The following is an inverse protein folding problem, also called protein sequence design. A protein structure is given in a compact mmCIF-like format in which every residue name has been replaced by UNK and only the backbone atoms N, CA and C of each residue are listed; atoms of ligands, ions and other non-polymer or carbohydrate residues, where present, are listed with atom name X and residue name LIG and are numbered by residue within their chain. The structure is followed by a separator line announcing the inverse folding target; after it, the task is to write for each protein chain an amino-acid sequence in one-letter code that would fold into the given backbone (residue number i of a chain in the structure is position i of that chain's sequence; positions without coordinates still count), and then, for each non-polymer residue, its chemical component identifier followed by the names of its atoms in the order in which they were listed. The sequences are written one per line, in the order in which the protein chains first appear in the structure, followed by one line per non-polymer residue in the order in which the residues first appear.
data_IF_783242841511
#
_entry.id   IF_783242841511
#
_cell.length_a   1.000
_cell.length_b   1.000
_cell.length_c   1.000
_cell.angle_alpha   90.00
_cell.angle_beta   90.00
_cell.angle_gamma   90.00
#
_symmetry.space_group_name_H-M   'P 1'
#
loop_
_entity.id
_entity.type
_entity.pdbx_description
1 polymer ?
#
# COMPACT_ATOMS: atom_id res chain seq x y z
N UNK A 1 -13.44 -19.43 1.82
CA UNK A 1 -12.20 -19.20 0.85
C UNK A 1 -10.93 -18.78 1.57
N UNK A 2 -9.50 -19.28 1.34
CA UNK A 2 -8.70 -18.56 2.39
C UNK A 2 -7.91 -17.13 1.84
N UNK A 3 -8.25 -16.21 3.08
CA UNK A 3 -7.91 -15.07 2.51
C UNK A 3 -6.26 -14.98 2.58
N UNK A 4 -5.57 -15.92 2.65
CA UNK A 4 -3.73 -16.02 2.39
C UNK A 4 -3.40 -16.54 0.82
N UNK A 5 -4.87 -16.65 0.40
CA UNK A 5 -4.22 -17.48 -1.03
C UNK A 5 -5.04 -16.87 -2.36
N UNK A 6 -3.98 -16.46 -3.13
CA UNK A 6 -4.69 -15.82 -4.34
C UNK A 6 -6.16 -17.14 -4.65
N UNK A 7 -7.46 -15.94 -5.04
CA UNK A 7 -8.50 -15.87 -5.63
C UNK A 7 -8.41 -16.34 -7.39
N UNK A 8 -8.84 -17.57 -7.65
CA UNK A 8 -8.33 -17.64 -8.80
C UNK A 8 -9.56 -16.78 -10.28
N UNK A 9 -8.62 -16.59 -10.88
CA UNK A 9 -8.94 -15.27 -12.27
C UNK A 9 -9.38 -15.75 -12.91
N UNK A 10 -10.37 -15.97 -13.04
CA UNK A 10 -11.54 -16.59 -14.76
C UNK A 10 -11.03 -15.59 -15.68
N UNK A 11 -10.04 -15.93 -16.71
CA UNK A 11 -9.68 -15.23 -17.60
C UNK A 11 -9.94 -16.12 -18.89
N UNK A 12 -10.84 -15.52 -20.09
CA UNK A 12 -11.60 -15.85 -21.59
C UNK A 12 -10.81 -16.03 -21.82
N UNK A 13 -10.89 -17.08 -23.01
CA UNK A 13 -10.24 -18.22 -23.75
C UNK A 13 -9.26 -16.75 -25.07
N UNK A 14 -9.66 -15.69 -25.49
CA UNK A 14 -9.26 -14.44 -26.17
C UNK A 14 -7.97 -14.25 -24.87
N UNK A 15 -8.05 -14.19 -23.55
CA UNK A 15 -6.89 -13.43 -23.05
C UNK A 15 -6.01 -14.30 -23.19
N UNK A 16 -6.32 -15.78 -23.03
CA UNK A 16 -4.72 -16.91 -22.91
C UNK A 16 -4.29 -16.87 -24.14
N UNK A 17 -4.83 -16.77 -25.21
CA UNK A 17 -3.86 -17.11 -26.79
C UNK A 17 -3.89 -15.73 -27.43
N UNK A 18 -4.51 -14.68 -26.98
CA UNK A 18 -4.26 -13.75 -28.06
C UNK A 18 -3.61 -12.33 -27.08
N UNK A 19 -4.36 -12.25 -26.17
CA UNK A 19 -3.92 -10.89 -25.07
C UNK A 19 -2.60 -11.08 -24.50
N UNK A 20 -2.30 -12.74 -23.71
CA UNK A 20 -1.32 -12.71 -23.11
C UNK A 20 -0.30 -13.01 -23.85
N UNK A 21 0.30 -13.77 -25.07
CA UNK A 21 1.33 -13.75 -26.09
C UNK A 21 1.24 -12.51 -26.67
N UNK A 22 0.54 -11.19 -26.87
CA UNK A 22 1.10 -10.22 -27.30
C UNK A 22 1.63 -9.18 -26.50
N UNK A 23 1.31 -9.08 -25.04
CA UNK A 23 1.71 -8.78 -24.01
C UNK A 23 3.33 -9.31 -23.15
N UNK A 24 3.50 -10.27 -23.60
CA UNK A 24 5.06 -11.06 -23.26
C UNK A 24 5.83 -10.87 -24.75
N UNK A 25 5.11 -11.07 -25.91
CA UNK A 25 6.12 -10.20 -26.81
C UNK A 25 6.17 -8.54 -26.86
N UNK A 26 5.62 -7.66 -26.29
CA UNK A 26 5.78 -6.15 -26.31
C UNK A 26 6.60 -5.87 -25.16
N UNK A 27 6.12 -6.76 -23.89
CA UNK A 27 6.66 -6.58 -22.28
C UNK A 27 7.77 -5.88 -22.57
N UNK A 28 9.30 -6.53 -22.94
CA UNK A 28 10.84 -6.37 -22.80
C UNK A 28 11.10 -5.00 -23.22
N UNK A 29 10.77 -4.47 -24.20
CA UNK A 29 10.93 -3.40 -25.02
C UNK A 29 10.19 -1.95 -24.13
N UNK A 30 8.71 -2.39 -23.69
CA UNK A 30 7.89 -1.15 -22.98
C UNK A 30 8.44 -1.22 -21.63
N UNK A 31 8.92 -2.40 -20.76
CA UNK A 31 9.62 -2.58 -19.64
C UNK A 31 11.09 -1.44 -19.24
N UNK A 32 12.09 -2.14 -20.58
CA UNK A 32 13.38 -0.94 -20.93
C UNK A 32 12.85 0.20 -20.31
N UNK A 33 12.07 0.62 -21.83
CA UNK A 33 11.34 2.52 -21.18
C UNK A 33 11.25 2.88 -20.32
N UNK A 34 9.98 1.98 -20.00
CA UNK A 34 9.31 2.41 -18.53
C UNK A 34 10.30 2.13 -17.41
N UNK A 35 11.43 2.03 -17.58
CA UNK A 35 12.40 1.19 -15.80
C UNK A 35 13.42 2.76 -16.53
N UNK A 36 13.92 3.22 -17.45
CA UNK A 36 14.37 4.69 -17.87
C UNK A 36 13.92 5.66 -17.69
N UNK A 37 12.78 5.55 -17.68
CA UNK A 37 11.69 6.82 -17.49
C UNK A 37 11.39 7.44 -16.11
N UNK A 38 11.41 6.17 -15.45
CA UNK A 38 11.15 6.15 -13.98
C UNK A 38 12.42 6.14 -13.41
N UNK A 39 13.50 6.31 -13.55
CA UNK A 39 15.06 6.18 -13.16
C UNK A 39 15.00 7.54 -13.80
N UNK A 40 14.43 8.39 -14.78
CA UNK A 40 14.94 9.35 -14.73
C UNK A 40 13.84 10.30 -13.47
N UNK A 41 12.94 9.99 -13.52
CA UNK A 41 11.94 10.71 -12.73
C UNK A 41 12.31 10.61 -11.69
N UNK A 42 12.90 9.54 -10.72
CA UNK A 42 13.31 9.25 -9.13
C UNK A 42 14.54 10.50 -9.60
N UNK A 43 15.67 10.68 -10.32
CA UNK A 43 16.58 11.62 -10.27
C UNK A 43 16.40 12.97 -10.21
N UNK A 44 15.27 13.26 -11.14
CA UNK A 44 14.94 14.60 -11.46
C UNK A 44 14.21 14.98 -10.21
N UNK A 45 13.27 14.40 -9.76
CA UNK A 45 12.49 14.71 -8.23
C UNK A 45 13.12 14.29 -7.29
N UNK A 46 14.00 13.93 -7.01
CA UNK A 46 15.26 13.91 -5.72
C UNK A 46 15.74 14.93 -5.75
N UNK A 47 16.48 15.57 -7.04
CA UNK A 47 17.05 16.65 -7.12
C UNK A 47 16.61 17.77 -6.58
N UNK A 48 15.25 18.15 -7.36
CA UNK A 48 14.15 19.27 -6.76
C UNK A 48 13.73 18.86 -5.59
N UNK A 49 13.91 17.91 -5.16
CA UNK A 49 12.90 17.36 -3.93
C UNK A 49 14.30 18.50 -2.77
N UNK A 50 15.61 18.01 -2.71
CA UNK A 50 17.16 18.32 -2.02
C UNK A 50 17.17 20.07 -2.52
N UNK A 51 16.79 20.34 -3.21
CA UNK A 51 17.12 21.68 -3.55
C UNK A 51 15.82 22.65 -2.59
N UNK A 52 14.79 22.20 -2.45
CA UNK A 52 13.85 22.89 -2.27
C UNK A 52 14.00 22.72 -0.49
N UNK A 53 14.89 21.71 -0.16
CA UNK A 53 14.55 21.34 1.35
C UNK A 53 15.65 22.14 1.70
N UNK A 54 16.63 22.51 1.18
CA UNK A 54 17.94 23.76 2.27
C UNK A 54 16.90 24.54 2.42
N UNK A 55 17.55 24.77 3.89
CA UNK A 55 17.10 25.69 4.24
C UNK A 55 16.10 25.17 5.22
N UNK A 56 15.67 23.90 5.34
CA UNK A 56 14.80 23.39 5.96
C UNK A 56 15.31 22.12 7.13
N UNK A 57 14.48 22.26 7.96
CA UNK A 57 15.16 21.29 9.23
C UNK A 57 14.06 20.21 9.42
N UNK A 58 14.18 19.03 8.88
CA UNK A 58 13.00 17.84 9.04
C UNK A 58 13.57 17.33 10.54
N UNK A 59 12.13 16.88 11.53
CA UNK A 59 10.88 16.89 11.08
C UNK A 59 9.98 18.15 11.15
N UNK A 60 10.90 19.37 11.43
CA UNK A 60 9.55 20.60 11.53
C UNK A 60 8.89 20.95 10.08
N UNK A 61 7.99 21.27 10.60
CA UNK A 61 6.54 22.26 9.66
C UNK A 61 7.44 22.81 8.60
N UNK A 62 6.96 22.60 7.55
CA UNK A 62 7.51 23.72 6.30
C UNK A 62 6.67 24.62 6.30
N UNK A 63 7.19 26.23 5.99
CA UNK A 63 6.90 27.27 5.67
C UNK A 63 5.52 27.05 5.20
N UNK A 64 4.85 27.66 4.64
CA UNK A 64 3.26 27.63 3.60
C UNK A 64 3.71 27.37 2.33
N UNK A 65 4.75 28.23 1.88
CA UNK A 65 4.85 28.48 0.59
C UNK A 65 6.21 26.49 0.16
N UNK A 66 7.03 26.61 0.84
CA UNK A 66 7.62 25.49 0.61
C UNK A 66 6.52 24.23 0.51
N UNK A 67 5.74 24.50 1.83
CA UNK A 67 4.43 23.75 1.94
C UNK A 67 3.31 23.09 0.12
N UNK A 68 3.00 24.20 0.20
CA UNK A 68 2.35 24.04 -1.51
C UNK A 68 2.99 23.73 -2.57
N UNK A 69 4.40 24.37 -2.29
CA UNK A 69 4.92 24.05 -4.14
C UNK A 69 5.55 22.56 -3.74
N UNK A 70 5.66 21.70 -2.48
CA UNK A 70 5.86 20.12 -2.09
C UNK A 70 4.50 19.58 -2.43
N UNK A 71 3.27 20.17 -2.38
CA UNK A 71 2.11 19.27 -2.89
C UNK A 71 2.40 19.42 -4.04
N UNK A 72 2.53 20.46 -4.95
CA UNK A 72 2.47 20.64 -6.85
C UNK A 72 3.17 19.37 -7.24
N UNK A 73 4.66 19.64 -6.36
CA UNK A 73 5.41 18.90 -6.93
C UNK A 73 5.26 17.21 -6.60
N UNK A 74 4.84 16.91 -5.74
CA UNK A 74 4.40 15.63 -5.62
C UNK A 74 2.94 15.22 -5.97
N UNK A 75 1.88 15.89 -6.43
CA UNK A 75 1.09 15.84 -7.03
C UNK A 75 1.25 15.44 -8.68
N UNK A 76 2.06 16.01 -9.11
CA UNK A 76 2.89 16.01 -10.96
C UNK A 76 3.51 14.35 -10.68
N UNK A 77 4.54 14.60 -9.94
CA UNK A 77 5.60 13.31 -9.26
C UNK A 77 4.51 11.71 -9.59
N UNK A 78 3.12 11.95 -8.33
CA UNK A 78 2.81 10.95 -8.62
C UNK A 78 1.83 10.25 -9.97
N UNK A 79 1.42 11.20 -10.59
CA UNK A 79 0.72 11.24 -11.75
C UNK A 79 1.73 10.62 -12.87
N UNK A 80 2.69 11.48 -12.93
CA UNK A 80 4.04 11.27 -14.17
C UNK A 80 4.15 9.56 -13.49
N UNK A 81 4.11 9.25 -12.74
CA UNK A 81 4.82 7.78 -12.05
C UNK A 81 3.94 6.71 -12.43
N UNK A 82 2.41 6.93 -12.48
CA UNK A 82 1.71 5.96 -12.72
C UNK A 82 1.19 6.37 -14.39
N UNK A 83 1.42 7.16 -15.08
CA UNK A 83 1.34 7.29 -16.28
C UNK A 83 1.87 6.32 -17.06
N UNK A 84 3.42 7.06 -16.67
CA UNK A 84 4.82 5.60 -17.20
C UNK A 84 4.22 4.48 -16.79
N UNK A 85 4.03 3.99 -16.06
CA UNK A 85 3.30 2.73 -15.76
C UNK A 85 1.98 2.23 -16.44
N UNK A 86 1.51 3.02 -17.65
CA UNK A 86 0.15 3.03 -17.99
C UNK A 86 -0.70 2.73 -17.68
N UNK A 87 -0.91 3.71 -16.44
CA UNK A 87 -2.11 3.88 -15.58
C UNK A 87 -2.68 5.70 -15.11
N UNK A 88 -3.81 5.19 -15.17
CA UNK A 88 -4.72 6.65 -15.31
C UNK A 88 -5.64 6.79 -14.27
N UNK A 89 -5.23 7.76 -13.37
CA UNK A 89 -6.19 7.93 -12.07
C UNK A 89 -7.66 8.57 -12.31
N UNK A 90 -8.51 7.79 -11.88
CA UNK A 90 -10.12 8.54 -11.85
C UNK A 90 -10.04 8.62 -10.29
N UNK A 91 -10.64 10.09 -10.11
CA UNK A 91 -11.10 10.21 -8.65
C UNK A 91 -12.32 10.72 -8.72
N UNK A 92 -13.38 9.72 -7.82
CA UNK A 92 -14.99 10.40 -7.73
C UNK A 92 -14.70 10.63 -5.99
N UNK A 93 -15.76 11.65 -6.19
CA UNK A 93 -16.62 12.32 -4.93
C UNK A 93 -15.34 12.96 -4.24
N UNK A 94 -14.63 13.86 -5.03
CA UNK A 94 -13.64 14.95 -4.32
C UNK A 94 -14.16 15.45 -3.08
N UNK A 95 -13.31 15.41 -1.63
CA UNK A 95 -14.06 15.96 -0.33
C UNK A 95 -14.37 17.30 -0.53
N UNK A 96 -15.09 17.76 0.11
CA UNK A 96 -15.36 19.30 0.54
C UNK A 96 -14.60 20.04 0.48
N UNK A 97 -13.52 19.51 1.90
CA UNK A 97 -12.78 20.16 2.67
C UNK A 97 -11.26 19.28 2.57
N UNK A 98 -10.54 19.78 3.20
CA UNK A 98 -8.88 18.59 3.11
C UNK A 98 -9.12 18.17 4.33
N UNK A 99 -9.27 16.75 4.30
CA UNK A 99 -9.38 15.83 5.46
C UNK A 99 -8.38 15.59 6.22
N UNK A 100 -8.38 15.20 7.34
CA UNK A 100 -6.91 15.79 8.01
C UNK A 100 -6.51 14.11 8.55
N UNK A 101 -7.32 13.15 8.25
CA UNK A 101 -6.43 11.66 7.97
C UNK A 101 -7.50 11.11 6.96
N UNK A 102 -6.71 10.85 5.85
CA UNK A 102 -7.48 9.39 5.10
C UNK A 102 -7.03 8.13 5.26
N UNK A 103 -7.56 7.34 4.74
CA UNK A 103 -7.86 5.71 5.32
C UNK A 103 -7.84 5.22 3.93
N UNK A 104 -7.47 3.84 3.63
CA UNK A 104 -7.61 3.00 2.52
C UNK A 104 -7.05 1.95 2.33
N UNK A 105 -7.39 1.48 1.19
CA UNK A 105 -6.99 -0.20 1.36
C UNK A 105 -6.04 0.15 0.73
N UNK A 106 -5.04 -1.13 1.08
CA UNK A 106 -3.55 -1.30 0.36
C UNK A 106 -3.80 -2.65 -0.74
N UNK A 107 -3.44 -2.03 -1.97
CA UNK A 107 -3.48 -2.73 -3.12
C UNK A 107 -2.59 -3.30 -3.97
N UNK A 108 -1.30 -2.57 -4.15
CA UNK A 108 -0.03 -2.01 -4.76
C UNK A 108 0.98 -1.49 -4.12
N UNK A 109 2.21 -1.63 -4.88
CA UNK A 109 3.29 -0.57 -4.71
C UNK A 109 2.73 0.84 -5.17
N UNK A 110 1.84 0.89 -6.04
CA UNK A 110 1.40 1.67 -6.63
C UNK A 110 0.55 2.34 -5.60
N UNK A 111 0.10 2.54 -4.45
CA UNK A 111 -0.83 3.20 -3.78
C UNK A 111 0.29 4.61 -3.07
N UNK A 112 1.43 4.25 -3.38
CA UNK A 112 2.22 5.35 -2.76
C UNK A 112 1.91 6.33 -3.82
N UNK A 113 2.77 6.36 -5.26
CA UNK A 113 2.45 7.40 -6.18
C UNK A 113 0.90 8.04 -6.48
N UNK A 114 -0.37 7.21 -6.36
CA UNK A 114 -1.44 7.06 -6.39
C UNK A 114 -1.95 8.21 -5.15
N UNK A 115 -1.38 7.61 -3.93
CA UNK A 115 -1.85 9.08 -2.90
C UNK A 115 -1.17 10.24 -3.22
N UNK A 116 0.05 10.40 -3.87
CA UNK A 116 1.00 11.50 -3.73
C UNK A 116 -0.27 12.50 -5.22
N UNK A 117 -0.51 11.72 -5.70
CA UNK A 117 -1.62 12.36 -7.44
C UNK A 117 -2.77 12.49 -6.68
N UNK A 118 -3.52 11.88 -5.72
CA UNK A 118 -4.55 12.07 -5.20
C UNK A 118 -4.91 12.64 -3.55
N UNK A 119 -4.39 12.87 -2.70
CA UNK A 119 -4.36 13.52 -1.72
C UNK A 119 -3.12 14.51 -1.17
N UNK A 120 -3.16 15.65 -0.86
CA UNK A 120 -2.02 16.76 -0.35
C UNK A 120 -1.95 16.18 0.71
N UNK A 121 -0.70 15.60 1.56
CA UNK A 121 -0.69 14.39 1.96
C UNK A 121 0.77 14.35 2.46
N UNK A 122 0.84 13.84 3.88
CA UNK A 122 1.80 13.30 4.15
C UNK A 122 1.53 11.68 4.55
N UNK A 123 2.34 10.66 4.00
CA UNK A 123 2.65 9.06 4.24
C UNK A 123 3.63 8.43 5.28
N UNK A 124 3.00 7.66 5.87
CA UNK A 124 3.64 6.79 6.51
C UNK A 124 4.79 5.81 5.98
N UNK A 125 6.08 5.80 6.03
CA UNK A 125 6.70 5.02 5.03
C UNK A 125 7.96 4.01 5.88
N UNK A 126 8.20 3.07 5.23
CA UNK A 126 9.46 1.98 5.81
C UNK A 126 10.71 2.99 5.82
N UNK A 127 11.52 2.91 6.60
CA UNK A 127 13.29 3.24 6.73
C UNK A 127 14.27 2.98 5.82
N UNK A 128 14.17 1.63 5.71
CA UNK A 128 14.81 1.42 4.38
C UNK A 128 15.17 2.50 3.04
N UNK A 129 13.82 2.74 2.39
CA UNK A 129 13.76 3.31 1.46
C UNK A 129 14.60 4.55 2.13
N UNK A 130 14.77 5.17 3.36
CA UNK A 130 15.55 6.34 3.59
C UNK A 130 16.76 6.47 3.08
N UNK A 131 17.52 5.01 3.42
CA UNK A 131 18.88 5.07 3.11
C UNK A 131 19.56 5.05 1.43
N UNK A 132 18.51 5.23 0.72
CA UNK A 132 18.79 5.16 -0.79
C UNK A 132 18.91 6.92 -0.49
N UNK A 133 20.30 7.29 -1.42
CA UNK A 133 19.87 9.31 -1.54
C UNK A 133 18.98 9.86 -1.73
N UNK A 134 18.46 9.47 -3.20
CA UNK A 134 16.84 9.46 -4.18
C UNK A 134 15.91 9.33 -3.52
N UNK A 135 15.69 8.16 -2.94
CA UNK A 135 14.61 8.51 -1.80
C UNK A 135 14.50 9.40 -0.52
N UNK A 136 15.17 9.49 0.16
CA UNK A 136 15.60 10.16 1.31
C UNK A 136 15.12 11.71 0.73
N UNK A 137 15.84 12.34 -0.11
CA UNK A 137 15.25 13.58 -0.17
C UNK A 137 13.91 14.12 -0.65
N UNK A 138 13.11 12.97 -1.16
CA UNK A 138 11.98 13.35 -1.64
C UNK A 138 10.84 12.87 0.05
N UNK A 139 11.40 11.36 0.72
CA UNK A 139 10.74 11.76 2.30
C UNK A 139 10.85 12.73 2.72
N UNK A 140 12.28 13.22 3.05
CA UNK A 140 12.67 14.90 3.52
C UNK A 140 12.03 15.42 3.37
N UNK A 141 11.84 15.94 1.93
CA UNK A 141 10.72 17.43 1.68
C UNK A 141 9.23 17.04 1.95
N UNK A 142 8.52 15.86 1.84
CA UNK A 142 7.49 15.59 2.12
C UNK A 142 7.13 15.85 3.41
N UNK A 143 7.85 15.45 4.69
CA UNK A 143 7.96 15.08 5.51
C UNK A 143 7.16 13.98 6.46
N UNK A 144 7.96 13.10 5.28
CA UNK A 144 6.98 11.52 5.76
C UNK A 144 7.50 11.04 7.10
N UNK A 145 6.60 10.61 7.32
CA UNK A 145 6.22 9.93 9.36
C UNK A 145 7.36 8.22 8.49
N UNK A 146 8.39 8.28 9.17
CA UNK A 146 8.96 6.75 8.78
C UNK A 146 8.77 5.96 10.07
N UNK A 147 9.01 4.72 9.90
CA UNK A 147 8.77 3.71 10.63
C UNK A 147 10.16 2.16 10.71
N UNK A 148 10.03 2.47 11.67
CA UNK A 148 11.47 0.86 12.17
C UNK A 148 10.10 -0.13 12.30
N UNK A 149 10.40 -0.92 10.89
CA UNK A 149 9.49 -2.43 11.87
C UNK A 149 11.11 -3.41 12.19
N UNK A 150 11.91 -3.58 11.04
CA UNK A 150 12.84 -4.51 11.19
C UNK A 150 14.48 -3.76 10.51
N UNK A 151 15.97 -4.63 10.66
CA UNK A 151 16.72 -4.61 10.11
C UNK A 151 17.39 -3.15 10.59
N UNK A 152 18.98 -3.02 10.56
CA UNK A 152 20.04 -2.42 10.79
C UNK A 152 19.57 -0.93 10.48
N UNK A 153 19.93 -0.13 11.13
CA UNK A 153 19.49 1.50 11.02
C UNK A 153 20.70 2.02 10.47
N UNK A 154 21.00 2.63 9.17
CA UNK A 154 22.29 3.33 9.21
C UNK A 154 22.27 4.30 9.83
N UNK A 155 23.68 5.28 10.29
CA UNK A 155 23.60 6.45 11.16
C UNK A 155 23.10 7.68 10.66
N UNK A 156 22.97 7.71 9.42
CA UNK A 156 22.08 8.73 8.42
C UNK A 156 20.56 8.51 8.07
N UNK A 157 20.12 7.79 9.10
CA UNK A 157 18.63 7.62 8.77
C UNK A 157 18.21 7.75 10.38
N UNK A 158 19.19 7.43 11.59
CA UNK A 158 19.02 7.19 13.08
C UNK A 158 18.31 8.31 12.94
N UNK A 159 18.55 9.67 13.11
CA UNK A 159 17.69 10.68 13.31
C UNK A 159 16.33 11.01 13.06
N UNK A 160 15.60 10.42 11.61
CA UNK A 160 15.01 10.61 10.93
C UNK A 160 13.43 9.82 11.47
N UNK A 161 14.09 8.72 12.57
CA UNK A 161 13.02 7.62 13.08
C UNK A 161 12.89 8.22 14.47
N UNK A 162 11.49 7.89 15.51
CA UNK A 162 11.32 8.28 16.53
C UNK A 162 10.34 6.94 16.78
N UNK A 163 10.30 6.96 18.41
CA UNK A 163 10.14 5.80 18.92
C UNK A 163 8.66 5.21 19.01
N UNK A 164 8.01 6.62 19.04
CA UNK A 164 6.32 6.55 18.84
C UNK A 164 6.01 7.26 17.99
N UNK A 165 5.75 6.42 16.55
CA UNK A 165 4.44 7.00 15.98
C UNK A 165 3.26 7.29 16.13
N UNK A 166 2.33 6.98 16.81
CA UNK A 166 1.53 7.75 17.28
C UNK A 166 1.35 9.17 17.75
N UNK A 167 2.60 9.56 18.59
CA UNK A 167 2.64 11.10 18.48
C UNK A 167 2.97 12.22 17.41
N UNK A 168 4.02 11.11 16.83
CA UNK A 168 4.14 11.77 15.60
C UNK A 168 2.60 12.02 14.46
N UNK A 169 1.93 11.52 14.40
CA UNK A 169 0.73 11.43 13.81
C UNK A 169 -0.36 12.59 14.79
N UNK A 170 -0.19 12.62 16.31
CA UNK A 170 -0.55 13.66 17.14
C UNK A 170 -0.01 14.81 16.08
N UNK A 171 0.95 15.27 16.12
CA UNK A 171 1.24 16.76 15.96
C UNK A 171 0.79 17.25 14.60
N UNK A 172 0.86 16.09 13.46
CA UNK A 172 0.78 16.41 11.93
C UNK A 172 -0.88 16.78 12.20
N UNK A 173 -2.01 15.91 12.93
CA UNK A 173 -3.35 16.20 13.01
C UNK A 173 -3.76 17.29 13.85
N UNK A 174 -3.03 18.42 14.52
CA UNK A 174 -3.46 19.20 15.09
C UNK A 174 -4.42 20.19 14.36
N UNK A 175 -4.51 21.01 14.96
CA UNK A 175 -6.01 21.84 14.54
C UNK A 175 -5.91 22.98 13.62
N UNK A 176 -4.58 24.04 13.20
CA UNK A 176 -3.92 24.43 12.57
C UNK A 176 -3.73 23.78 11.53
N UNK A 177 -3.30 22.65 11.30
CA UNK A 177 -2.82 21.86 10.44
C UNK A 177 -3.09 21.55 8.97
N UNK A 178 -2.49 22.17 8.23
CA UNK A 178 -3.35 22.41 6.60
C UNK A 178 -2.54 21.17 5.99
N UNK A 179 -2.57 19.91 6.24
CA UNK A 179 -1.74 19.12 6.13
C UNK A 179 -2.85 17.24 6.04
N UNK A 180 -3.13 16.74 5.03
CA UNK A 180 -3.56 15.31 5.40
C UNK A 180 -2.56 14.26 5.97
N UNK A 181 -3.09 13.61 6.79
CA UNK A 181 -2.09 12.07 7.05
C UNK A 181 -2.67 11.21 6.25
N UNK A 182 -1.90 10.06 5.33
CA UNK A 182 -2.28 9.14 4.50
C UNK A 182 -1.96 8.10 5.04
N UNK A 183 -2.64 7.11 5.36
CA UNK A 183 -2.56 5.69 6.21
C UNK A 183 -2.70 4.50 5.84
N UNK A 184 -2.51 3.45 5.27
CA UNK A 184 -3.15 2.14 5.24
C UNK A 184 -3.18 1.16 6.53
N UNK A 185 -4.45 1.43 7.15
CA UNK A 185 -4.65 0.49 8.17
C UNK A 185 -4.53 -0.98 8.07
N UNK A 186 -4.24 -1.26 7.14
CA UNK A 186 -4.24 -2.66 6.87
C UNK A 186 -2.53 -3.11 7.34
N UNK A 187 -1.52 -2.64 6.95
CA UNK A 187 0.19 -2.44 7.10
C UNK A 187 0.62 -3.63 5.86
N UNK A 188 0.00 -4.29 5.52
CA UNK A 188 0.33 -5.34 3.99
C UNK A 188 -0.44 -5.09 3.04
N UNK A 189 0.07 -5.95 1.73
CA UNK A 189 -0.89 -6.03 0.68
C UNK A 189 -1.85 -7.32 0.96
N UNK A 190 -3.13 -7.52 0.91
CA UNK A 190 -3.70 -8.87 1.14
C UNK A 190 -3.90 -9.21 -0.21
N UNK A 191 -4.25 -10.74 -0.39
CA UNK A 191 -4.65 -11.20 -1.72
C UNK A 191 -5.86 -10.54 -2.22
N UNK A 192 -6.26 -10.42 -3.72
CA UNK A 192 -7.03 -9.56 -4.15
C UNK A 192 -8.79 -9.95 -4.01
N UNK A 193 -9.03 -9.35 -3.79
CA UNK A 193 -10.60 -9.63 -2.97
C UNK A 193 -11.21 -9.94 -1.78
N UNK A 194 -9.69 -9.06 -0.95
CA UNK A 194 -10.01 -9.16 0.32
C UNK A 194 -9.50 -7.97 0.89
N UNK A 195 -9.95 -7.53 2.33
CA UNK A 195 -9.86 -6.30 3.00
C UNK A 195 -8.87 -6.97 3.95
N UNK A 196 -7.71 -6.51 4.61
CA UNK A 196 -7.28 -6.82 5.89
C UNK A 196 -7.96 -6.43 7.12
N UNK A 197 -8.06 -6.65 8.53
CA UNK A 197 -8.57 -6.00 9.34
C UNK A 197 -7.99 -4.45 9.84
N UNK A 198 -8.49 -3.16 10.23
CA UNK A 198 -7.51 -2.54 10.21
C UNK A 198 -7.26 -1.89 11.38
N UNK A 199 -5.60 -1.41 11.34
CA UNK A 199 -5.31 -1.21 12.80
C UNK A 199 -6.20 -0.02 13.62
N UNK A 200 -6.52 -0.13 14.70
CA UNK A 200 -7.05 1.33 15.25
C UNK A 200 -6.27 2.29 15.68
N UNK A 201 -4.61 2.33 15.15
CA UNK A 201 -4.02 3.29 15.65
C UNK A 201 -4.31 4.77 14.92
N UNK A 202 -4.60 4.91 14.03
CA UNK A 202 -5.51 6.00 12.83
C UNK A 202 -6.47 6.38 13.80
N UNK A 203 -7.62 5.78 14.18
CA UNK A 203 -8.96 5.75 14.68
C UNK A 203 -8.71 6.11 16.20
N UNK A 204 -7.94 6.04 16.75
CA UNK A 204 -7.44 6.06 17.64
C UNK A 204 -7.12 8.40 18.03
N UNK A 205 -6.70 8.30 17.06
CA UNK A 205 -6.42 10.37 16.82
C UNK A 205 -7.66 10.99 17.01
N UNK A 206 -8.50 11.01 17.69
CA UNK A 206 -9.56 11.80 18.26
C UNK A 206 -10.14 13.26 16.80
N UNK A 207 -9.81 12.96 15.52
CA UNK A 207 -10.53 13.48 14.50
C UNK A 207 -11.41 12.63 13.33
N UNK A 208 -11.91 13.30 12.56
CA UNK A 208 -12.41 12.94 11.39
C UNK A 208 -11.89 11.94 10.56
N UNK A 209 -11.93 10.78 9.92
CA UNK A 209 -11.24 10.17 9.10
C UNK A 209 -12.16 9.72 8.01
N UNK A 210 -11.37 9.95 6.88
CA UNK A 210 -11.97 10.22 5.29
C UNK A 210 -11.73 8.66 4.67
N UNK A 211 -12.52 7.66 4.59
CA UNK A 211 -12.44 6.66 3.88
C UNK A 211 -12.24 7.18 1.87
N UNK A 212 -11.44 6.38 2.02
CA UNK A 212 -11.12 5.72 0.44
C UNK A 212 -11.07 4.39 -0.33
N UNK A 213 -11.50 4.69 -1.53
CA UNK A 213 -11.64 3.27 -2.20
C UNK A 213 -10.61 2.72 -3.05
N UNK A 214 -9.45 2.36 -3.63
CA UNK A 214 -8.82 2.57 -4.70
C UNK A 214 -8.97 1.26 -5.08
N UNK A 215 -9.13 0.96 -6.28
CA UNK A 215 -9.39 -0.10 -7.21
C UNK A 215 -8.20 -0.06 -8.19
N UNK A 216 -7.52 -1.09 -8.86
CA UNK A 216 -6.31 -0.90 -9.86
C UNK A 216 -7.49 -1.98 -10.85
N UNK A 217 -7.95 -1.09 -11.96
CA UNK A 217 -8.60 -2.06 -13.28
C UNK A 217 -7.61 -2.20 -14.29
N UNK A 218 -6.76 -3.35 -14.02
CA UNK A 218 -5.18 -3.81 -14.93
C UNK A 218 -5.36 -5.18 -15.44
N UNK A 219 -4.80 -5.56 -16.48
CA UNK A 219 -4.91 -6.54 -17.59
C UNK A 219 -3.95 -7.72 -16.59
N UNK A 220 -2.68 -7.23 -16.16
CA UNK A 220 -1.76 -8.09 -15.28
C UNK A 220 -1.97 -7.47 -13.77
N UNK A 221 -1.96 -8.42 -12.74
CA UNK A 221 -2.58 -8.24 -11.50
C UNK A 221 -1.33 -7.52 -10.50
N UNK A 222 -1.63 -6.09 -10.35
CA UNK A 222 -0.56 -5.32 -9.46
C UNK A 222 -0.42 -5.67 -8.19
N UNK A 223 -1.10 -6.53 -7.73
CA UNK A 223 -0.70 -6.83 -5.96
C UNK A 223 0.17 -7.42 -6.08
N UNK A 224 1.05 -7.16 -4.64
CA UNK A 224 2.13 -7.71 -4.53
C UNK A 224 2.06 -8.90 -3.42
N UNK A 225 1.22 -9.97 -4.29
CA UNK A 225 0.95 -11.19 -3.71
C UNK A 225 1.95 -12.22 -3.99
N UNK A 226 2.76 -12.24 -5.05
CA UNK A 226 3.85 -13.00 -5.52
C UNK A 226 4.91 -12.75 -4.35
N UNK A 227 5.77 -13.95 -4.59
CA UNK A 227 7.04 -13.71 -3.97
C UNK A 227 8.52 -13.39 -4.37
N UNK A 228 8.36 -13.83 -5.93
CA UNK A 228 9.24 -13.63 -7.00
C UNK A 228 9.39 -12.01 -6.87
N UNK A 229 9.86 -11.16 -7.08
CA UNK A 229 10.03 -9.69 -7.40
C UNK A 229 10.34 -9.56 -8.86
N UNK A 230 10.94 -10.31 -9.64
CA UNK A 230 10.33 -10.28 -11.25
C UNK A 230 9.22 -10.01 -11.48
N UNK A 231 8.14 -11.03 -10.95
CA UNK A 231 7.24 -11.36 -11.49
C UNK A 231 6.00 -10.11 -10.95
N UNK A 232 6.62 -9.61 -10.31
CA UNK A 232 5.70 -8.40 -9.65
C UNK A 232 6.46 -7.20 -10.48
N UNK A 233 7.32 -6.89 -10.79
CA UNK A 233 8.28 -6.22 -11.56
C UNK A 233 7.54 -6.29 -13.02
N UNK A 234 7.28 -7.47 -13.71
CA UNK A 234 6.81 -7.66 -14.72
C UNK A 234 5.71 -7.50 -14.58
N UNK A 235 4.70 -7.55 -13.88
CA UNK A 235 3.29 -7.21 -13.72
C UNK A 235 3.65 -5.44 -13.52
N UNK A 236 3.71 -5.19 -12.61
CA UNK A 236 4.07 -3.42 -12.75
C UNK A 236 4.02 -3.02 -14.36
N UNK A 237 5.38 -2.89 -14.97
CA UNK A 237 5.93 -2.34 -15.67
C UNK A 237 5.16 -2.79 -17.57
N UNK A 238 4.40 -4.22 -17.67
CA UNK A 238 4.36 -5.25 -18.77
C UNK A 238 2.14 -4.42 -19.10
N UNK A 239 1.78 -3.80 -17.90
CA UNK A 239 0.41 -3.63 -18.01
C UNK A 239 0.43 -2.59 -19.19
N UNK A 240 -0.06 -2.85 -20.19
CA UNK A 240 -0.39 -1.59 -21.71
C UNK A 240 -1.31 -0.82 -20.74
N UNK A 241 -2.54 -0.84 -20.35
CA UNK A 241 -3.26 0.47 -20.12
C UNK A 241 -4.11 -0.75 -18.34
N UNK A 242 -4.17 0.79 -17.48
CA UNK A 242 -5.02 0.36 -16.59
C UNK A 242 -5.71 2.01 -16.05
N UNK A 243 -6.13 1.65 -15.12
CA UNK A 243 -7.01 2.31 -14.60
C UNK A 243 -7.23 2.47 -13.02
N UNK A 244 -6.52 3.27 -12.23
CA UNK A 244 -7.11 3.25 -10.90
C UNK A 244 -8.16 3.98 -10.87
N UNK A 245 -9.15 3.67 -9.65
CA UNK A 245 -10.17 4.54 -9.46
C UNK A 245 -9.75 4.50 -8.44
N UNK A 246 -10.26 6.10 -7.71
CA UNK A 246 -10.15 6.60 -6.19
C UNK A 246 -11.00 6.84 -5.80
N UNK A 247 -11.73 6.68 -5.21
CA UNK A 247 -12.77 7.34 -4.34
C UNK A 247 -13.34 7.22 -3.00
N UNK A 248 -13.51 8.82 -3.01
CA UNK A 248 -13.30 9.09 -1.53
C UNK A 248 -15.07 9.42 -0.98
N UNK A 249 -14.59 9.29 0.14
CA UNK A 249 -16.18 8.69 0.74
C UNK A 249 -16.18 10.20 1.92
N UNK A 250 -17.03 10.84 2.65
CA UNK A 250 -17.92 11.43 3.52
C UNK A 250 -17.16 10.95 4.60
N UNK A 251 -16.57 12.03 5.33
CA UNK A 251 -15.89 11.88 6.55
C UNK A 251 -16.65 11.24 8.16
N UNK A 252 -16.01 10.10 8.11
CA UNK A 252 -16.50 9.95 9.15
C UNK A 252 -15.92 9.78 10.65
N UNK A 253 -17.12 10.32 12.13
CA UNK A 253 -16.23 10.42 13.24
C UNK A 253 -16.44 8.93 14.05
N UNK A 254 -15.82 8.95 15.48
CA UNK A 254 -16.04 7.52 16.39
C UNK A 254 -17.58 8.12 16.37
N UNK A 255 -18.21 6.61 16.80
CA UNK A 255 -19.96 6.79 17.37
C UNK A 255 -19.96 7.09 18.70
N UNK A 256 -21.08 7.14 19.62
CA UNK A 256 -21.15 7.40 20.98
C UNK A 256 -21.24 5.77 21.33
N UNK A 257 -20.38 5.10 22.08
CA UNK A 257 -20.70 3.66 22.44
C UNK A 257 -19.58 2.93 21.50
N UNK A 258 -18.65 3.55 20.95
CA UNK A 258 -18.34 2.74 19.70
C UNK A 258 -16.54 2.90 20.02
N UNK A 259 -16.32 1.75 20.01
CA UNK A 259 -14.71 1.91 20.53
C UNK A 259 -13.53 2.38 19.37
N UNK A 260 -12.32 2.46 19.49
CA UNK A 260 -11.58 3.05 17.83
C UNK A 260 -11.38 1.65 16.99
N UNK A 261 -11.28 0.41 17.43
CA UNK A 261 -11.43 -0.92 16.89
C UNK A 261 -12.44 -1.14 15.83
N UNK A 262 -13.88 -1.07 16.59
CA UNK A 262 -15.15 -0.86 16.06
C UNK A 262 -15.12 -0.30 14.87
N UNK A 263 -14.62 1.31 14.88
CA UNK A 263 -14.87 2.30 14.71
C UNK A 263 -13.84 2.20 13.03
N UNK A 264 -12.32 1.32 13.15
CA UNK A 264 -11.69 1.03 12.16
C UNK A 264 -12.27 -0.13 11.64
N UNK A 265 -13.21 -1.17 12.31
CA UNK A 265 -13.75 -2.09 11.27
C UNK A 265 -15.12 -1.84 10.63
N UNK A 266 -15.93 -0.86 11.22
CA UNK A 266 -17.07 -0.13 9.90
C UNK A 266 -16.17 0.47 9.02
N UNK A 267 -15.24 1.44 9.13
CA UNK A 267 -14.73 2.30 7.94
C UNK A 267 -13.84 1.37 7.01
N UNK A 268 -13.50 0.07 7.55
CA UNK A 268 -12.70 -0.92 6.69
C UNK A 268 -13.69 -1.55 5.80
N UNK A 269 -15.19 -2.05 6.36
CA UNK A 269 -16.06 -2.49 5.73
C UNK A 269 -16.61 -1.62 4.71
N UNK A 270 -16.62 -0.68 5.20
CA UNK A 270 -17.17 0.35 3.74
C UNK A 270 -16.37 0.70 3.03
N UNK A 271 -15.48 0.40 3.07
CA UNK A 271 -14.47 0.28 1.96
C UNK A 271 -14.23 -0.88 1.20
N UNK A 272 -14.61 -2.18 1.94
CA UNK A 272 -14.46 -3.46 1.14
C UNK A 272 -15.49 -3.63 0.55
N UNK A 273 -16.91 -3.18 1.07
CA UNK A 273 -18.11 -3.03 0.42
C UNK A 273 -18.43 -2.86 -1.05
N UNK A 274 -17.88 -1.52 -0.68
CA UNK A 274 -17.36 -0.69 -2.29
C UNK A 274 -17.01 -1.45 -3.24
N UNK A 275 -15.98 -2.14 -2.88
CA UNK A 275 -14.36 -3.00 -3.77
C UNK A 275 -15.50 -4.25 -4.01
N UNK A 276 -16.47 -4.39 -3.52
CA UNK A 276 -17.07 -6.02 -3.44
C UNK A 276 -16.33 -6.67 -3.06
N UNK A 277 -15.46 -6.84 -1.84
CA UNK A 277 -14.46 -7.12 -1.28
C UNK A 277 -15.13 -8.07 -0.89
N UNK A 278 -14.37 -8.90 0.57
CA UNK A 278 -14.44 -9.70 1.79
C UNK A 278 -13.42 -9.19 3.24
N UNK A 279 -14.38 -7.89 3.95
CA UNK A 279 -13.55 -7.87 4.92
C UNK A 279 -13.31 -8.98 5.99
N UNK A 280 -11.98 -9.02 6.14
CA UNK A 280 -11.31 -10.00 7.22
C UNK A 280 -11.45 -9.69 8.28
N UNK A 281 -11.05 -10.92 9.49
CA UNK A 281 -11.08 -10.23 10.91
C UNK A 281 -9.22 -10.87 11.45
N UNK A 282 -8.79 -11.04 10.15
CA UNK A 282 -7.25 -11.39 10.59
C UNK A 282 -6.16 -10.11 10.01
N UNK A 283 -5.27 -10.20 10.65
CA UNK A 283 -4.24 -8.64 10.79
C UNK A 283 -3.19 -8.87 9.69
N UNK A 284 -2.09 -7.65 9.62
CA UNK A 284 -1.03 -7.55 8.57
C UNK A 284 -0.39 -8.88 9.49
N UNK A 285 -0.33 -9.37 10.54
CA UNK A 285 0.81 -10.10 11.31
C UNK A 285 0.80 -11.20 11.10
N UNK A 286 -0.63 -11.68 10.80
CA UNK A 286 -1.14 -13.15 10.20
C UNK A 286 -0.51 -13.61 8.94
N UNK A 287 -0.40 -12.86 7.93
CA UNK A 287 -0.02 -12.50 6.64
C UNK A 287 1.58 -12.81 6.50
N UNK A 288 2.30 -11.92 7.77
CA UNK A 288 3.70 -11.72 8.21
C UNK A 288 4.43 -13.35 8.26
N UNK A 289 4.00 -13.62 9.14
CA UNK A 289 3.97 -14.97 9.53
C UNK A 289 3.91 -16.19 8.46
N UNK A 290 2.71 -16.22 7.20
CA UNK A 290 2.27 -17.08 6.73
C UNK A 290 3.59 -16.68 5.70
N UNK A 291 3.28 -15.80 5.24
CA UNK A 291 4.09 -15.57 3.83
C UNK A 291 5.65 -14.83 3.86
N UNK A 292 5.90 -15.06 5.20
CA UNK A 292 7.63 -14.81 5.66
C UNK A 292 8.15 -15.53 6.84
N UNK A 293 7.37 -16.49 6.95
CA UNK A 293 7.64 -17.22 8.65
C UNK A 293 8.31 -16.35 9.30
N UNK A 294 8.09 -15.27 9.55
CA UNK A 294 8.27 -14.16 10.67
C UNK A 294 7.55 -13.78 11.83
N UNK A 295 7.74 -13.76 13.12
CA UNK A 295 6.95 -12.78 14.12
C UNK A 295 5.63 -13.99 14.43
N UNK A 296 6.03 -15.38 14.75
CA UNK A 296 5.08 -16.55 15.66
C UNK A 296 4.32 -16.18 16.72
N UNK A 297 5.42 -15.41 17.41
CA UNK A 297 4.40 -14.77 18.76
C UNK A 297 3.66 -14.07 18.64
N UNK A 298 3.52 -13.32 17.63
CA UNK A 298 2.76 -12.33 17.02
C UNK A 298 1.74 -12.40 16.38
N UNK A 299 0.97 -13.57 16.06
CA UNK A 299 -0.21 -14.26 15.43
C UNK A 299 -1.56 -13.90 16.04
N UNK A 300 -2.28 -13.88 15.42
CA UNK A 300 -3.74 -13.64 16.08
C UNK A 300 -4.17 -14.66 16.73
N UNK A 301 -5.09 -14.47 17.44
CA UNK A 301 -5.75 -15.99 18.07
C UNK A 301 -6.52 -16.90 16.83
N UNK A 302 -7.20 -15.62 16.60
CA UNK A 302 -8.31 -16.30 15.38
C UNK A 302 -7.66 -16.84 14.12
N UNK A 303 -6.21 -16.16 13.37
CA UNK A 303 -5.35 -16.67 12.86
C UNK A 303 -4.90 -18.14 13.25
N UNK A 304 -4.35 -18.63 14.54
CA UNK A 304 -3.58 -19.61 14.69
C UNK A 304 -5.07 -20.49 15.04
N UNK A 305 -6.44 -20.47 15.34
CA UNK A 305 -8.07 -20.92 15.24
C UNK A 305 -7.91 -22.06 13.78
N UNK A 306 -7.79 -20.95 12.84
CA UNK A 306 -8.66 -21.16 11.73
C UNK A 306 -7.24 -21.28 10.50
N UNK A 307 -5.81 -21.15 10.86
CA UNK A 307 -5.01 -21.47 9.78
C UNK A 307 -3.67 -21.86 10.46
N UNK A 308 -3.67 -22.11 11.61
CA UNK A 308 -2.40 -22.16 12.35
C UNK A 308 -2.14 -23.65 11.93
N UNK A 309 -2.81 -24.72 11.28
CA UNK A 309 -2.55 -26.56 11.04
C UNK A 309 -1.54 -25.71 9.65
N UNK A 310 -1.45 -24.85 8.68
CA UNK A 310 -0.95 -24.21 7.77
C UNK A 310 0.50 -24.43 7.70
N UNK A 311 0.99 -23.81 8.93
CA UNK A 311 2.23 -23.49 9.62
C UNK A 311 2.78 -21.97 8.44
N UNK A 312 4.26 -21.82 8.04
CA UNK A 312 4.22 -20.95 7.07
C UNK A 312 4.15 -21.32 5.53
N UNK A 313 4.35 -20.43 4.85
CA UNK A 313 3.91 -20.92 3.29
C UNK A 313 5.35 -21.75 2.78
N UNK A 314 6.43 -22.11 3.30
CA UNK A 314 7.58 -22.78 3.18
C UNK A 314 7.02 -24.34 3.25
N UNK A 315 6.66 -24.42 4.98
CA UNK A 315 6.17 -25.66 5.44
C UNK A 315 4.62 -26.05 4.49
N UNK A 316 3.97 -25.46 4.36
CA UNK A 316 2.99 -25.57 3.65
C UNK A 316 2.78 -26.01 1.80
N UNK A 317 3.95 -25.70 1.63
CA UNK A 317 4.45 -25.71 0.23
C UNK A 317 4.96 -26.81 0.20
N UNK A 318 5.99 -27.05 0.98
CA UNK A 318 7.15 -28.45 1.20
C UNK A 318 5.79 -29.73 1.51
N UNK A 319 5.14 -29.62 2.63
CA UNK A 319 4.02 -30.27 3.25
C UNK A 319 3.34 -30.94 1.84
N UNK A 320 2.94 -30.53 1.26
CA UNK A 320 1.70 -30.63 0.30
C UNK A 320 2.13 -30.69 -1.54
N UNK A 321 3.45 -30.40 -1.48
CA UNK A 321 4.12 -30.71 -2.92
C UNK A 321 3.53 -29.40 -3.77
N UNK A 322 3.30 -28.34 -3.71
CA UNK A 322 3.17 -27.39 -4.08
C UNK A 322 4.12 -26.62 -4.64
N UNK A 323 4.48 -26.23 -6.45
CA UNK A 323 5.59 -26.04 -6.55
C UNK A 323 5.01 -24.77 -7.77
N UNK A 324 4.28 -24.02 -6.84
CA UNK A 324 4.00 -22.77 -7.62
C UNK A 324 3.98 -21.86 -6.85
N UNK A 325 4.49 -21.54 -5.30
CA UNK A 325 4.96 -20.95 -4.63
C UNK A 325 5.46 -19.38 -4.82
N UNK A 326 6.68 -19.37 -6.11
CA UNK A 326 7.26 -18.37 -6.50
C UNK A 326 6.02 -17.55 -7.32
N UNK A 327 5.40 -18.46 -7.89
CA UNK A 327 4.00 -17.35 -8.90
C UNK A 327 2.63 -17.13 -8.47
N UNK A 328 2.95 -17.36 -7.05
CA UNK A 328 1.76 -17.46 -5.58
C UNK A 328 0.63 -18.48 -6.09
N UNK A 329 0.02 -19.20 -5.07
CA UNK A 329 -0.50 -20.35 -4.38
C UNK A 329 -2.19 -19.23 -5.02
N UNK A 330 -2.63 -20.27 -5.49
CA UNK A 330 -3.81 -20.22 -6.27
C UNK A 330 -4.82 -20.82 -5.74
N UNK A 331 -6.34 -20.50 -5.30
CA UNK A 331 -7.45 -21.86 -4.43
C UNK A 331 -7.47 -22.75 -5.11
N UNK A 332 -7.43 -22.96 -6.17
CA UNK A 332 -7.67 -24.29 -7.19
C UNK A 332 -6.17 -25.43 -7.32
N UNK A 333 -5.40 -24.50 -6.55
CA UNK A 333 -4.01 -25.56 -6.13
C UNK A 333 -4.50 -25.79 -4.93
N UNK A 334 -4.68 -25.93 -3.76
CA UNK A 334 -5.06 -26.15 -2.58
C UNK A 334 -6.53 -26.98 -2.39
N UNK A 335 -7.46 -26.68 -3.15
CA UNK A 335 -8.43 -26.32 -2.62
C UNK A 335 -8.73 -28.29 -2.73
N UNK A 336 -8.09 -29.15 -2.57
CA UNK A 336 -8.00 -30.19 -2.55
C UNK A 336 -7.74 -30.77 -1.12
N UNK A 337 -7.11 -29.75 -0.15
CA UNK A 337 -6.47 -29.68 0.97
C UNK A 337 -7.26 -29.18 1.88
N UNK A 338 -7.45 -29.66 3.08
CA UNK A 338 -8.27 -29.30 4.10
C UNK A 338 -7.42 -29.58 5.51
N UNK A 339 -8.09 -28.94 6.42
CA UNK A 339 -7.40 -28.98 7.89
C UNK A 339 -7.52 -30.89 8.23
N UNK A 340 -6.51 -30.80 8.86
CA UNK A 340 -6.44 -32.27 8.99
C UNK A 340 -7.80 -32.31 10.54
N UNK A 341 -8.12 -33.30 11.00
CA UNK A 341 -8.98 -33.28 11.77
C UNK A 341 -8.31 -33.83 13.13
#
# INVERSE_FOLDING_TARGET
ENPFILRDQKRGILFKFLIMPAIILIAPVLMIIRTLMLLIVLIVFSVLAFLFNIGTNYPKKLSPIKRMISNYLFAIMGRIILLIQGLVIIKKNTPRTIPKVVVFNHSSFNDVPMGLASFKGVGVGKHQLAQSWFFRQILLFMRAILVKRDGNVKNQVKNMLRDKVTDQMKEFVDENSNVTLGICPEGTVPAPGYVMRFKSSAFRLGVPVTPISVKYKTILPLSWTTHHWLIAFFNHLANPFGIVEVKFFEEQTLRDGEDPQEFADRVGKMIADDLGYEYTHYQSQDWVYFGCGVGQDKITDEYRKDFGWMGTLDQFCQKYNIKTRNFGIRQKDVRHIKPAE
#
